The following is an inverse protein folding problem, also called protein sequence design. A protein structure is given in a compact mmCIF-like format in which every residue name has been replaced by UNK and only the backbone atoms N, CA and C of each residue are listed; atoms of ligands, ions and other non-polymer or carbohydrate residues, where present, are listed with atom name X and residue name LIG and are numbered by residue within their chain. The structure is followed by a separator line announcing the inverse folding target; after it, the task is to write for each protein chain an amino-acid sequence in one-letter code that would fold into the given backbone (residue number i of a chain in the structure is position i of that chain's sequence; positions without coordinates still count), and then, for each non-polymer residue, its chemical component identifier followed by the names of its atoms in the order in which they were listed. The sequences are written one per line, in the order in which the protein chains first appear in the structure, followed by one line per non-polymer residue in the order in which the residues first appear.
data_IF_288859661349
#
_entry.id   IF_288859661349
#
_cell.length_a   1.000
_cell.length_b   1.000
_cell.length_c   1.000
_cell.angle_alpha   90.00
_cell.angle_beta   90.00
_cell.angle_gamma   90.00
#
_symmetry.space_group_name_H-M   'P 1'
#
loop_
_entity.id
_entity.type
_entity.pdbx_description
1 polymer ?
#
# COMPACT_ATOMS: atom_id res chain seq x y z
N UNK A 1 -19.36 19.56 -24.29
CA UNK A 1 -17.91 19.18 -23.93
C UNK A 1 -17.86 18.12 -22.81
N UNK A 2 -18.11 16.91 -22.82
CA UNK A 2 -17.98 15.50 -21.92
C UNK A 2 -17.32 14.57 -23.12
N UNK A 3 -17.25 14.91 -24.42
CA UNK A 3 -16.09 13.66 -25.28
C UNK A 3 -14.71 13.63 -24.54
N UNK A 4 -14.17 14.70 -24.64
CA UNK A 4 -12.47 14.52 -23.88
C UNK A 4 -12.39 13.78 -22.26
N UNK A 5 -13.62 13.75 -22.03
CA UNK A 5 -13.39 13.24 -20.22
C UNK A 5 -13.50 11.79 -20.31
N UNK A 6 -14.38 11.46 -20.91
CA UNK A 6 -14.87 9.95 -21.55
C UNK A 6 -13.42 9.18 -22.17
N UNK A 7 -12.85 10.08 -23.27
CA UNK A 7 -11.74 9.42 -24.04
C UNK A 7 -10.66 9.30 -23.08
N UNK A 8 -10.01 10.40 -21.73
CA UNK A 8 -8.89 10.43 -20.95
C UNK A 8 -9.62 9.73 -20.16
N UNK A 9 -10.82 8.51 -19.82
CA UNK A 9 -11.39 7.74 -18.88
C UNK A 9 -10.69 6.68 -19.65
N UNK A 10 -10.90 6.24 -21.41
CA UNK A 10 -10.70 5.05 -21.46
C UNK A 10 -9.16 4.50 -21.70
N UNK A 11 -8.53 5.28 -22.27
CA UNK A 11 -6.82 5.58 -22.13
C UNK A 11 -6.30 5.45 -21.18
N UNK A 12 -6.71 5.86 -19.69
CA UNK A 12 -6.61 5.31 -18.51
C UNK A 12 -6.72 3.78 -18.33
N UNK A 13 -7.55 3.42 -18.73
CA UNK A 13 -8.13 2.60 -18.04
C UNK A 13 -7.05 1.67 -19.17
N UNK A 14 -7.40 1.55 -19.99
CA UNK A 14 -6.01 0.21 -21.04
C UNK A 14 -4.52 0.87 -20.12
N UNK A 15 -4.33 1.73 -20.04
CA UNK A 15 -2.70 2.27 -19.55
C UNK A 15 -2.71 1.25 -18.66
N UNK A 16 -4.17 1.35 -17.24
CA UNK A 16 -3.72 0.69 -16.40
C UNK A 16 -3.90 -0.90 -16.43
N UNK A 17 -4.51 -1.79 -17.28
CA UNK A 17 -4.50 -2.72 -17.46
C UNK A 17 -3.05 -3.21 -17.93
N UNK A 18 -2.87 -2.51 -18.98
CA UNK A 18 -1.20 -2.80 -19.34
C UNK A 18 -0.13 -2.48 -18.34
N UNK A 19 -0.33 -1.71 -17.75
CA UNK A 19 0.62 -1.72 -16.52
C UNK A 19 0.59 -2.98 -15.30
N UNK A 20 -0.76 -3.35 -14.75
CA UNK A 20 -0.91 -4.60 -14.03
C UNK A 20 -0.70 -5.46 -14.51
N UNK A 21 -0.82 -5.89 -15.79
CA UNK A 21 -0.44 -7.05 -17.12
C UNK A 21 1.41 -7.16 -16.89
N UNK A 22 1.95 -5.88 -17.26
CA UNK A 22 3.03 -5.86 -17.00
C UNK A 22 4.16 -6.29 -16.39
N UNK A 23 3.51 -5.79 -15.20
CA UNK A 23 4.23 -6.23 -13.51
C UNK A 23 3.68 -7.63 -13.13
N UNK A 24 2.69 -7.98 -13.41
CA UNK A 24 2.49 -9.46 -12.88
C UNK A 24 3.22 -10.74 -14.12
N UNK A 25 3.72 -9.92 -15.35
CA UNK A 25 4.76 -10.47 -16.17
C UNK A 25 6.20 -10.52 -15.69
N UNK A 26 6.09 -9.36 -15.01
CA UNK A 26 7.64 -9.02 -14.70
C UNK A 26 8.01 -9.75 -13.30
N UNK A 27 7.14 -10.11 -12.62
CA UNK A 27 7.27 -11.45 -11.12
C UNK A 27 6.35 -12.43 -11.08
N UNK A 28 6.19 -13.24 -11.70
CA UNK A 28 5.87 -14.60 -12.05
C UNK A 28 6.12 -15.07 -11.12
N UNK A 29 6.59 -15.67 -9.99
CA UNK A 29 6.91 -16.11 -8.67
C UNK A 29 6.31 -15.27 -7.75
N UNK A 30 5.57 -14.46 -8.04
CA UNK A 30 5.14 -13.47 -6.71
C UNK A 30 3.73 -13.49 -6.82
N UNK A 31 2.66 -14.49 -6.24
CA UNK A 31 1.57 -14.56 -6.48
C UNK A 31 0.42 -12.94 -5.57
N UNK A 32 -0.52 -12.99 -6.30
CA UNK A 32 -1.40 -11.31 -6.34
C UNK A 32 -2.90 -11.70 -5.84
N UNK A 33 -3.09 -10.57 -4.88
CA UNK A 33 -4.22 -10.59 -4.91
C UNK A 33 -4.64 -9.19 -4.97
N UNK A 34 -6.02 -8.66 -5.76
CA UNK A 34 -7.12 -7.72 -5.64
C UNK A 34 -7.06 -6.95 -4.30
N UNK A 35 -7.87 -5.46 -4.56
CA UNK A 35 -7.83 -4.78 -3.45
C UNK A 35 -9.20 -5.30 -2.54
N UNK A 36 -10.15 -5.78 -3.57
CA UNK A 36 -11.34 -6.32 -3.25
C UNK A 36 -11.22 -7.57 -2.05
N UNK A 37 -10.01 -8.55 -2.64
CA UNK A 37 -9.87 -10.00 -1.70
C UNK A 37 -8.90 -8.94 -0.30
N UNK A 38 -8.35 -8.06 -0.54
CA UNK A 38 -7.44 -7.62 0.56
C UNK A 38 -8.43 -6.90 1.68
N UNK A 39 -9.16 -6.77 1.21
CA UNK A 39 -10.15 -5.46 1.87
C UNK A 39 -11.22 -7.16 2.40
N UNK A 40 -11.89 -7.51 2.41
CA UNK A 40 -12.21 -8.96 2.67
C UNK A 40 -11.68 -9.37 3.86
N UNK A 41 -10.37 -9.85 3.63
CA UNK A 41 -9.95 -10.51 4.57
C UNK A 41 -9.65 -9.12 5.68
N UNK A 42 -9.01 -8.24 5.67
CA UNK A 42 -8.79 -7.38 6.24
C UNK A 42 -10.22 -6.82 7.35
N UNK A 43 -11.17 -7.45 6.67
CA UNK A 43 -12.86 -7.51 7.65
C UNK A 43 -13.17 -8.83 8.28
N UNK A 44 -12.34 -9.86 8.29
CA UNK A 44 -12.58 -10.40 8.78
C UNK A 44 -12.26 -10.86 9.90
N UNK A 45 -11.65 -12.25 10.37
CA UNK A 45 -11.66 -12.63 11.64
C UNK A 45 -9.93 -12.01 12.10
N UNK A 46 -9.58 -11.33 12.94
CA UNK A 46 -8.55 -10.67 13.25
C UNK A 46 -7.25 -11.85 13.93
N UNK A 47 -7.28 -12.81 14.16
CA UNK A 47 -6.79 -14.08 14.12
C UNK A 47 -5.56 -14.09 12.68
N UNK A 48 -6.70 -14.23 11.54
CA UNK A 48 -6.03 -14.45 10.34
C UNK A 48 -5.06 -13.43 9.62
N UNK A 49 -5.10 -12.04 10.15
CA UNK A 49 -5.01 -10.61 9.39
C UNK A 49 -3.50 -11.38 8.69
N UNK A 50 -3.70 -10.58 7.44
CA UNK A 50 -1.94 -10.97 6.93
C UNK A 50 -1.35 -9.20 7.32
N UNK A 51 0.09 -9.80 7.71
CA UNK A 51 1.25 -8.56 7.66
C UNK A 51 1.16 -7.87 6.86
N UNK A 52 0.45 -6.20 6.80
CA UNK A 52 1.13 -5.25 5.40
C UNK A 52 2.41 -4.63 5.54
N UNK A 53 2.66 -4.69 4.37
CA UNK A 53 4.24 -4.15 3.87
C UNK A 53 4.32 -3.13 3.33
N UNK A 54 4.64 -1.88 3.31
CA UNK A 54 4.26 -0.86 2.86
C UNK A 54 6.23 -0.40 2.07
N UNK A 55 6.14 -0.69 0.81
CA UNK A 55 7.43 -0.29 -0.17
C UNK A 55 7.52 0.69 -0.25
N UNK A 56 6.79 2.05 -0.25
CA UNK A 56 7.08 3.37 -0.68
C UNK A 56 8.09 4.09 0.54
N UNK A 57 8.56 5.72 0.03
CA UNK A 57 9.49 6.18 0.67
C UNK A 57 8.30 6.83 1.34
N UNK A 58 9.52 7.34 3.18
CA UNK A 58 9.17 7.99 4.30
C UNK A 58 8.22 9.33 3.93
N UNK A 59 8.29 9.58 3.33
CA UNK A 59 7.25 10.79 2.53
C UNK A 59 6.22 10.60 1.85
N UNK A 60 6.07 9.12 1.16
CA UNK A 60 4.71 8.66 0.95
C UNK A 60 3.69 8.33 1.91
N UNK A 61 4.53 7.28 2.83
CA UNK A 61 3.87 6.47 3.94
C UNK A 61 3.42 7.38 4.78
N UNK A 62 3.61 8.90 5.55
CA UNK A 62 3.72 9.67 5.82
C UNK A 62 1.89 10.43 5.54
N UNK A 63 2.04 10.81 4.13
CA UNK A 63 0.72 11.08 3.39
C UNK A 63 -0.80 10.07 3.85
N UNK A 64 -0.03 9.45 3.92
CA UNK A 64 -1.12 7.94 4.07
C UNK A 64 -0.53 6.42 3.68
N UNK A 65 -1.29 5.47 4.38
CA UNK A 65 -0.82 3.95 4.20
C UNK A 65 -2.34 3.50 4.70
N UNK A 66 -2.09 2.20 4.14
CA UNK A 66 -3.05 1.34 4.59
C UNK A 66 -2.92 0.58 6.70
N UNK A 67 -3.94 0.89 7.38
CA UNK A 67 -4.31 0.97 8.56
C UNK A 67 -3.48 -0.73 8.93
N UNK A 68 -2.67 -0.23 10.16
CA UNK A 68 -1.79 -1.13 10.45
C UNK A 68 -0.89 -2.02 9.38
N UNK A 69 0.00 -1.46 8.68
CA UNK A 69 0.85 -1.67 7.96
C UNK A 69 2.09 -0.88 8.20
N UNK A 70 3.46 -2.10 8.05
CA UNK A 70 4.76 -1.25 8.36
C UNK A 70 5.56 -0.97 7.05
N UNK A 71 5.52 -0.09 7.18
CA UNK A 71 7.36 0.49 6.20
C UNK A 71 8.29 0.09 6.25
N UNK A 72 8.63 -1.27 5.02
CA UNK A 72 10.11 -1.67 4.77
C UNK A 72 10.52 -2.01 3.38
N UNK A 73 11.47 -1.62 2.71
CA UNK A 73 11.68 -1.91 1.71
C UNK A 73 12.97 -3.01 1.67
N UNK A 74 13.72 -3.53 2.59
CA UNK A 74 14.38 -4.52 2.54
C UNK A 74 14.12 -5.55 3.33
N UNK A 75 14.54 -7.31 3.31
CA UNK A 75 14.50 -8.37 3.77
C UNK A 75 14.33 -7.69 5.50
N UNK A 76 15.73 -7.16 5.82
CA UNK A 76 16.25 -7.42 6.79
C UNK A 76 14.88 -6.81 7.92
N UNK A 77 14.56 -5.06 7.20
CA UNK A 77 13.42 -4.71 7.80
C UNK A 77 12.37 -5.04 7.76
N UNK A 78 11.66 -6.62 7.23
CA UNK A 78 10.86 -6.96 7.26
C UNK A 78 11.04 -7.77 8.51
N UNK A 79 12.53 -8.81 8.62
CA UNK A 79 13.02 -9.50 9.28
C UNK A 79 12.80 -8.95 10.95
N UNK A 80 13.43 -7.37 11.28
CA UNK A 80 12.82 -7.08 12.83
C UNK A 80 11.57 -6.78 12.55
N UNK A 81 10.58 -7.29 12.15
CA UNK A 81 8.94 -7.13 12.52
C UNK A 81 8.92 -8.70 13.52
N UNK A 82 10.16 -9.48 13.23
CA UNK A 82 9.39 -11.13 13.92
C UNK A 82 8.39 -11.74 13.26
N UNK A 83 8.22 -11.52 11.96
CA UNK A 83 7.05 -12.06 11.30
C UNK A 83 7.47 -13.46 10.91
N UNK A 84 6.77 -14.97 10.98
CA UNK A 84 6.96 -16.17 10.74
C UNK A 84 7.21 -16.50 9.54
N UNK A 85 7.70 -17.02 8.58
CA UNK A 85 7.71 -17.27 7.12
C UNK A 85 6.24 -17.94 6.74
N UNK A 86 5.76 -18.35 7.35
CA UNK A 86 4.26 -19.70 7.29
C UNK A 86 3.16 -17.80 7.22
N UNK A 87 3.73 -17.36 7.83
CA UNK A 87 2.30 -16.16 8.19
C UNK A 87 2.62 -15.29 6.75
N UNK A 88 1.23 -14.93 6.02
CA UNK A 88 1.03 -13.95 4.88
C UNK A 88 1.44 -12.46 5.31
N UNK A 89 2.44 -12.46 4.53
CA UNK A 89 2.99 -11.08 4.21
C UNK A 89 2.08 -10.39 2.75
N UNK A 90 1.10 -9.18 2.78
CA UNK A 90 0.58 -8.46 1.66
C UNK A 90 1.77 -7.53 1.52
N UNK A 91 2.47 -7.47 0.63
CA UNK A 91 3.20 -6.16 0.01
C UNK A 91 2.29 -5.11 -1.03
N UNK A 92 2.52 -3.87 -0.82
CA UNK A 92 1.81 -2.91 -1.64
C UNK A 92 3.11 -2.11 -1.33
N UNK A 93 2.97 -1.14 -2.51
CA UNK A 93 3.41 0.49 -2.80
C UNK A 93 2.48 1.46 -3.67
N UNK A 94 2.56 2.21 -4.44
CA UNK A 94 2.04 3.10 -5.28
C UNK A 94 1.31 2.23 -6.21
N UNK A 95 1.88 1.77 -7.44
CA UNK A 95 1.22 0.98 -8.26
C UNK A 95 1.52 -0.38 -8.55
N UNK A 96 2.12 -0.79 -7.54
CA UNK A 96 2.66 -3.14 -7.14
C UNK A 96 4.08 -3.22 -7.52
N UNK A 97 4.96 -2.20 -8.58
CA UNK A 97 5.85 -2.52 -9.30
C UNK A 97 7.30 -2.75 -8.39
N UNK A 98 7.32 -1.97 -7.05
CA UNK A 98 8.48 -2.03 -6.07
C UNK A 98 8.52 -2.98 -4.93
N UNK A 99 6.54 -3.13 -4.84
CA UNK A 99 6.71 -4.20 -3.73
C UNK A 99 6.28 -5.42 -4.40
N UNK A 100 5.94 -5.27 -5.74
CA UNK A 100 6.28 -7.23 -6.39
C UNK A 100 7.88 -7.36 -6.28
N UNK A 101 8.77 -6.95 -6.23
CA UNK A 101 10.20 -6.53 -6.18
C UNK A 101 10.84 -7.40 -4.89
N UNK A 102 10.01 -6.57 -3.90
CA UNK A 102 9.95 -6.84 -2.30
C UNK A 102 9.98 -8.01 -2.37
N UNK A 103 8.49 -8.37 -2.46
CA UNK A 103 7.42 -9.77 -2.83
C UNK A 103 8.55 -11.40 -3.07
N UNK A 104 8.79 -10.89 -4.64
CA UNK A 104 10.13 -11.91 -5.08
C UNK A 104 11.45 -11.95 -4.12
N UNK A 105 11.73 -10.93 -3.61
CA UNK A 105 13.01 -11.24 -2.49
C UNK A 105 12.39 -11.71 -1.62
N UNK A 106 11.21 -11.40 -0.90
CA UNK A 106 10.61 -12.30 0.51
C UNK A 106 10.22 -13.58 0.26
N UNK A 107 9.88 -14.19 -0.75
CA UNK A 107 9.58 -15.53 -1.61
C UNK A 107 11.10 -16.25 -1.18
N UNK A 108 11.77 -15.56 -1.88
CA UNK A 108 13.31 -15.92 -2.32
C UNK A 108 13.64 -16.86 -0.69
N UNK A 109 13.63 -15.93 -0.03
CA UNK A 109 13.85 -15.35 1.99
C UNK A 109 13.07 -16.46 2.47
N UNK A 110 12.01 -17.08 1.83
CA UNK A 110 11.06 -18.38 2.53
C UNK A 110 9.44 -17.72 3.00
N UNK A 111 9.88 -16.76 2.43
CA UNK A 111 8.09 -15.62 3.01
C UNK A 111 7.42 -16.27 2.17
N UNK A 112 5.97 -15.98 3.40
CA UNK A 112 4.69 -16.67 2.05
C UNK A 112 3.99 -14.90 2.28
N UNK A 113 4.86 -14.65 1.04
CA UNK A 113 4.32 -12.52 0.67
C UNK A 113 4.10 -12.89 -1.12
N UNK A 114 2.86 -12.25 -0.99
CA UNK A 114 1.67 -11.79 -1.87
C UNK A 114 1.80 -9.90 -2.17
N UNK A 115 1.64 -10.05 -3.27
CA UNK A 115 1.66 -8.49 -4.09
C UNK A 115 0.15 -8.03 -4.52
N UNK A 116 -0.32 -6.62 -3.88
CA UNK A 116 -1.58 -6.34 -4.12
C UNK A 116 -1.57 -5.53 -5.28
N UNK A 117 -2.02 -6.31 -5.78
CA UNK A 117 -2.63 -5.82 -7.23
C UNK A 117 -3.08 -4.07 -7.04
N UNK A 118 -2.75 -3.41 -8.58
CA UNK A 118 -3.00 -2.34 -8.23
C UNK A 118 -2.44 -1.03 -6.62
N UNK A 119 -1.96 -1.96 -5.76
CA UNK A 119 -1.78 -1.17 -4.47
C UNK A 119 -2.22 -0.04 -3.95
N UNK A 120 -1.30 0.81 -3.21
CA UNK A 120 -2.06 1.89 -2.54
C UNK A 120 -3.22 2.85 -4.16
N UNK A 121 -2.20 2.83 -4.58
CA UNK A 121 -3.54 3.73 -5.87
C UNK A 121 -4.96 3.12 -6.13
N UNK A 122 -4.98 1.86 -6.45
CA UNK A 122 -6.35 1.20 -6.75
C UNK A 122 -7.16 1.44 -5.60
N UNK A 123 -6.31 1.09 -4.22
CA UNK A 123 -7.38 1.05 -3.28
C UNK A 123 -7.83 2.55 -2.80
N UNK A 124 -6.86 3.26 -3.13
CA UNK A 124 -7.71 5.04 -3.23
C UNK A 124 -8.72 5.28 -4.09
N UNK A 125 -8.42 4.60 -5.49
CA UNK A 125 -9.38 5.32 -6.37
C UNK A 125 -10.84 4.54 -6.20
N UNK A 126 -10.89 3.50 -5.68
CA UNK A 126 -11.92 2.65 -4.93
C UNK A 126 -12.35 2.82 -3.47
N UNK A 127 -12.20 4.07 -2.98
CA UNK A 127 -12.36 5.02 -2.07
C UNK A 127 -12.12 3.89 -1.04
N UNK A 128 -11.17 3.43 -0.76
CA UNK A 128 -11.14 2.44 1.18
C UNK A 128 -10.58 3.04 1.99
N UNK A 129 -10.72 2.69 2.95
CA UNK A 129 -9.97 3.67 4.29
C UNK A 129 -8.19 3.26 4.14
N UNK A 130 -7.75 5.28 4.26
CA UNK A 130 -6.24 5.01 4.69
C UNK A 130 -6.45 6.06 5.83
N UNK A 131 -5.42 5.35 6.45
CA UNK A 131 -4.82 6.43 7.55
C UNK A 131 -3.72 7.21 7.06
N UNK A 132 -3.23 8.11 8.27
CA UNK A 132 -2.01 9.27 8.51
C UNK A 132 -2.09 9.33 9.29
N UNK A 133 -0.23 8.85 10.01
CA UNK A 133 0.27 9.41 11.07
C UNK A 133 0.40 10.79 11.78
N UNK A 134 0.09 11.17 12.59
CA UNK A 134 0.33 12.70 13.10
C UNK A 134 2.14 12.84 12.46
N UNK A 135 2.16 14.05 11.69
CA UNK A 135 3.72 14.40 11.69
C UNK A 135 4.26 14.67 13.08
N UNK A 136 5.09 14.06 13.24
CA UNK A 136 5.40 14.51 14.85
C UNK A 136 6.69 15.24 14.33
N UNK A 137 6.20 16.43 14.74
CA UNK A 137 6.70 18.12 14.91
C UNK A 137 7.55 17.77 16.06
N UNK A 138 9.04 17.62 15.66
CA UNK A 138 9.79 17.45 17.20
C UNK A 138 9.36 18.76 18.00
N UNK A 139 9.31 18.43 19.03
CA UNK A 139 8.66 19.46 20.54
C UNK A 139 7.29 18.74 21.20
N UNK A 140 7.05 17.66 20.68
CA UNK A 140 5.67 17.60 22.05
C UNK A 140 5.08 15.75 21.64
N UNK A 141 5.33 14.86 21.94
CA UNK A 141 4.30 13.93 22.24
C UNK A 141 4.57 13.18 23.29
N UNK A 142 3.79 13.37 24.70
CA UNK A 142 3.29 12.29 25.85
C UNK A 142 2.55 11.73 25.29
N UNK A 143 2.59 10.71 25.28
CA UNK A 143 1.75 9.20 24.54
C UNK A 143 2.59 7.82 25.06
N UNK A 144 1.52 6.96 25.53
CA UNK A 144 2.04 6.09 26.32
C UNK A 144 2.51 4.55 25.16
N UNK A 145 3.19 4.29 24.59
CA UNK A 145 3.24 2.78 24.08
C UNK A 145 2.41 1.69 24.81
N UNK A 146 1.30 1.20 23.86
CA UNK A 146 0.49 0.14 23.82
C UNK A 146 1.17 -1.06 23.29
N UNK A 147 2.00 -2.07 24.15
CA UNK A 147 2.27 -3.23 23.37
C UNK A 147 1.44 -4.29 23.24
N UNK A 148 0.74 -4.85 21.96
CA UNK A 148 0.07 -6.18 21.62
C UNK A 148 0.61 -6.22 20.43
N UNK A 149 1.16 -7.53 20.03
CA UNK A 149 1.62 -8.54 18.49
C UNK A 149 0.40 -7.50 17.43
N UNK A 150 1.00 -6.46 16.83
CA UNK A 150 0.25 -5.46 15.87
C UNK A 150 1.42 -4.11 15.83
N UNK A 151 1.40 -3.33 15.27
CA UNK A 151 2.15 -1.82 15.23
C UNK A 151 1.13 -1.59 16.59
N UNK A 152 2.41 -0.82 17.11
CA UNK A 152 1.06 0.41 17.86
C UNK A 152 0.66 1.01 16.82
N UNK A 153 -0.90 1.34 17.13
CA UNK A 153 -1.48 1.99 16.58
C UNK A 153 -0.83 3.72 17.13
N UNK A 154 -0.26 4.35 16.61
CA UNK A 154 0.36 5.61 17.25
C UNK A 154 -0.97 6.67 18.17
N UNK A 155 -1.00 7.07 19.02
CA UNK A 155 -1.98 7.78 19.53
C UNK A 155 -1.89 8.83 18.85
N UNK A 156 -2.97 9.17 17.87
CA UNK A 156 -3.63 10.05 17.03
C UNK A 156 -3.35 9.95 15.46
N UNK A 157 -3.32 8.49 15.02
CA UNK A 157 -3.52 7.95 13.49
C UNK A 157 -5.19 8.59 13.11
N UNK A 158 -4.97 9.26 11.83
CA UNK A 158 -6.20 9.98 11.24
C UNK A 158 -7.12 9.18 10.13
N UNK A 159 -8.34 9.48 9.65
CA UNK A 159 -8.70 8.81 8.59
C UNK A 159 -8.70 9.39 7.69
N UNK A 160 -7.87 9.12 6.10
CA UNK A 160 -7.73 10.15 5.06
C UNK A 160 -8.00 9.54 3.64
N UNK A 161 -8.31 10.43 2.86
CA UNK A 161 -8.20 9.67 1.33
C UNK A 161 -7.42 10.55 0.68
N UNK A 162 -6.20 10.87 0.73
CA UNK A 162 -4.90 11.69 0.45
C UNK A 162 -3.86 10.43 -0.03
N UNK A 163 -3.32 10.55 -1.05
CA UNK A 163 -2.32 9.88 -1.85
C UNK A 163 -1.13 10.44 -1.82
N UNK A 164 0.26 10.43 -1.54
CA UNK A 164 1.19 10.74 -2.38
C UNK A 164 1.24 10.23 -3.67
N UNK A 165 1.08 11.63 -4.86
CA UNK A 165 1.28 10.88 -6.19
C UNK A 165 2.74 10.07 -7.06
N UNK A 166 3.58 9.98 -5.93
CA UNK A 166 5.07 9.69 -6.24
C UNK A 166 5.92 10.71 -6.99
N UNK A 167 5.19 10.74 -8.29
CA UNK A 167 5.64 11.71 -9.65
C UNK A 167 4.48 11.92 -10.65
N UNK A 168 4.86 12.75 -11.19
CA UNK A 168 3.53 13.18 -12.04
C UNK A 168 3.18 12.38 -13.66
N UNK A 169 3.96 11.60 -13.88
CA UNK A 169 3.84 10.22 -14.57
C UNK A 169 2.61 9.34 -14.35
N UNK A 170 2.73 8.93 -12.69
CA UNK A 170 2.56 7.89 -12.05
C UNK A 170 0.90 8.22 -11.46
N UNK A 171 0.98 9.77 -11.08
CA UNK A 171 -0.12 10.65 -10.68
C UNK A 171 -1.11 10.70 -11.39
N UNK A 172 -0.85 10.64 -12.86
CA UNK A 172 -1.90 11.07 -14.17
C UNK A 172 -2.91 9.05 -13.49
N UNK A 173 -2.67 8.23 -13.22
CA UNK A 173 -2.95 7.15 -12.95
C UNK A 173 -4.53 7.07 -11.62
N UNK A 174 -3.85 8.39 -10.60
CA UNK A 174 -4.99 8.51 -9.47
C UNK A 174 -6.24 8.78 -9.95
N UNK A 175 -7.67 8.89 -9.54
CA UNK A 175 -8.49 9.57 -10.26
C UNK A 175 -8.73 10.86 -9.98
N UNK A 176 -8.75 11.82 -10.87
CA UNK A 176 -8.83 13.08 -10.79
C UNK A 176 -9.77 14.27 -9.85
N UNK A 177 -10.22 13.35 -9.10
CA UNK A 177 -11.21 13.63 -8.35
C UNK A 177 -10.47 13.44 -6.78
N UNK A 178 -9.44 12.51 -6.80
CA UNK A 178 -9.06 12.42 -5.17
C UNK A 178 -7.96 13.24 -4.92
N UNK A 179 -8.65 13.88 -3.89
CA UNK A 179 -7.48 15.26 -2.91
C UNK A 179 -6.47 14.34 -3.03
N UNK A 180 -5.13 14.61 -3.57
CA UNK A 180 -3.70 14.64 -3.70
C UNK A 180 -2.99 15.15 -2.35
N UNK A 181 -2.06 14.88 -2.30
CA UNK A 181 -1.40 15.63 -1.30
C UNK A 181 -0.35 16.38 -2.28
N UNK A 182 -0.72 17.54 -2.91
CA UNK A 182 0.05 18.22 -3.31
C UNK A 182 0.33 19.69 -2.52
N UNK A 183 1.53 19.23 -1.57
CA UNK A 183 1.77 21.15 -1.20
C UNK A 183 3.30 20.70 -0.97
#
# INVERSE_FOLDING_TARGET
MSWFSSFSFYIRTLAWKGVKHWIRRSFPSVPTISTAQLARWLAADPSTLPHLIDARKPEEYAVSHLLGAYRAKTIPEVDKLGISKDTPIVVYCSVGYRSARLGQALRAAGYRAINLEGSIFQWANEHRPLVTEPLVTKGSVTGSLVTGQGPPIAEGTRATHEVHPYNTFWGMLLNPNQPSASR
#
